data_IF_323336232030
#
_entry.id   IF_323336232030
#
_cell.length_a   1.000
_cell.length_b   1.000
_cell.length_c   1.000
_cell.angle_alpha   90.00
_cell.angle_beta   90.00
_cell.angle_gamma   90.00
#
_symmetry.space_group_name_H-M   'P 1'
#
loop_
_entity.id
_entity.type
_entity.pdbx_description
1 polymer ?
#
# COMPACT_ATOMS: atom_id res chain seq x y z
N UNK A 1 -1.73 9.86 -7.15
CA UNK A 1 -0.60 9.43 -6.39
C UNK A 1 -1.32 8.58 -4.64
N UNK A 2 -1.32 7.22 -5.36
CA UNK A 2 -2.24 6.16 -4.77
C UNK A 2 -1.35 5.70 -3.17
N UNK A 3 -2.15 5.61 -2.09
CA UNK A 3 -1.01 5.30 -1.18
C UNK A 3 -2.05 3.94 -0.42
N UNK A 4 -0.99 2.74 -0.17
CA UNK A 4 -1.45 1.18 0.11
C UNK A 4 -1.05 1.40 1.82
N UNK A 5 -1.19 2.34 2.17
CA UNK A 5 -1.38 2.44 4.01
C UNK A 5 -2.35 1.53 4.52
N UNK A 6 -3.62 1.46 3.92
CA UNK A 6 -5.01 0.62 4.36
C UNK A 6 -4.78 -0.94 4.55
N UNK A 7 -3.50 -1.59 3.31
CA UNK A 7 -3.44 -2.70 3.33
C UNK A 7 -2.56 -2.65 4.20
N UNK A 8 -1.30 -2.12 4.55
CA UNK A 8 -0.40 -1.98 5.31
C UNK A 8 -0.04 -2.17 6.76
N UNK A 9 -1.25 -0.99 6.88
CA UNK A 9 -2.01 -1.42 8.53
C UNK A 9 -2.61 -2.65 9.05
N UNK A 10 -3.54 -3.33 7.79
CA UNK A 10 -4.06 -4.55 8.10
C UNK A 10 -2.88 -5.78 8.15
N UNK A 11 -1.74 -5.77 6.97
CA UNK A 11 -0.84 -6.88 7.48
C UNK A 11 -0.24 -6.64 8.59
N UNK A 12 0.33 -5.43 9.74
CA UNK A 12 0.68 -5.28 10.41
C UNK A 12 -0.10 -5.27 11.62
N UNK A 13 -1.46 -5.94 11.33
CA UNK A 13 -2.54 -5.77 12.31
C UNK A 13 -2.59 -4.46 13.52
N UNK A 14 -2.88 -3.37 12.78
CA UNK A 14 -2.96 -2.10 13.34
C UNK A 14 -4.47 -2.01 12.41
N UNK A 15 -5.50 -1.35 13.35
CA UNK A 15 -6.65 -0.51 13.02
C UNK A 15 -6.92 1.01 12.74
N UNK A 16 -7.43 2.02 11.88
CA UNK A 16 -7.78 3.24 11.99
C UNK A 16 -7.97 3.71 13.73
N UNK A 17 -8.30 3.22 14.57
CA UNK A 17 -8.65 3.26 15.61
C UNK A 17 -7.66 3.49 16.65
N UNK A 18 -6.37 2.12 16.21
CA UNK A 18 -5.00 2.40 16.72
C UNK A 18 -4.22 3.45 16.51
N UNK A 19 -4.13 4.01 15.20
CA UNK A 19 -3.68 5.10 14.52
C UNK A 19 -4.35 6.26 15.11
N UNK A 20 -5.45 6.33 15.06
CA UNK A 20 -6.44 7.86 15.64
C UNK A 20 -5.90 8.33 17.02
N UNK A 21 -5.90 6.80 18.14
CA UNK A 21 -5.38 7.11 19.26
C UNK A 21 -3.42 7.56 19.56
N UNK A 22 -2.86 7.13 18.65
CA UNK A 22 -1.19 7.15 18.81
C UNK A 22 -1.07 8.58 17.83
N UNK A 23 -1.85 9.15 16.74
CA UNK A 23 -2.00 10.53 16.18
C UNK A 23 -2.87 11.46 17.17
N UNK A 24 -3.91 11.13 18.52
CA UNK A 24 -4.19 12.14 19.29
C UNK A 24 -5.13 12.80 18.71
N UNK A 25 -5.51 12.30 17.64
CA UNK A 25 -6.84 12.88 16.74
C UNK A 25 -7.97 11.95 16.42
N UNK A 26 -9.16 12.99 16.21
CA UNK A 26 -10.31 12.04 16.00
C UNK A 26 -10.43 10.55 14.84
N UNK A 27 -10.96 9.70 14.31
CA UNK A 27 -10.92 8.89 13.90
C UNK A 27 -11.10 9.35 12.57
N UNK A 28 -12.30 10.57 12.57
CA UNK A 28 -12.92 11.52 11.09
C UNK A 28 -11.87 12.39 10.86
N UNK A 29 -10.61 12.72 11.12
CA UNK A 29 -9.55 13.58 11.16
C UNK A 29 -8.47 12.23 10.76
N UNK A 30 -8.22 11.17 10.92
CA UNK A 30 -7.55 10.25 10.51
C UNK A 30 -8.32 9.85 8.75
N UNK A 31 -8.83 9.41 9.14
CA UNK A 31 -9.89 8.65 7.72
C UNK A 31 -9.50 9.92 6.53
N UNK A 32 -9.47 11.46 6.52
CA UNK A 32 -9.11 12.16 6.36
C UNK A 32 -7.68 12.16 5.45
N UNK A 33 -6.73 12.49 6.64
CA UNK A 33 -5.48 12.26 6.73
C UNK A 33 -4.99 10.92 5.93
N UNK A 34 -5.47 10.04 5.84
CA UNK A 34 -5.48 8.31 5.37
C UNK A 34 -5.65 8.59 3.60
N UNK A 35 -6.56 9.48 3.65
CA UNK A 35 -7.17 10.11 1.73
C UNK A 35 -5.85 11.29 1.56
N UNK A 36 -5.53 12.24 2.20
CA UNK A 36 -4.56 12.88 1.88
C UNK A 36 -3.27 13.26 2.64
N UNK A 37 -2.60 12.30 3.06
CA UNK A 37 -1.30 12.10 4.00
C UNK A 37 -0.26 13.27 3.88
N UNK A 38 0.19 14.37 5.21
CA UNK A 38 1.11 14.68 4.82
C UNK A 38 2.06 14.07 4.92
N UNK A 39 3.69 14.64 4.76
CA UNK A 39 4.66 14.35 4.60
C UNK A 39 5.12 13.58 6.25
N UNK A 40 4.25 14.68 7.10
CA UNK A 40 4.59 14.18 8.61
C UNK A 40 3.63 13.12 9.01
N UNK A 41 2.29 13.17 8.13
CA UNK A 41 1.48 11.89 8.87
C UNK A 41 2.27 10.61 7.92
N UNK A 42 2.79 10.74 6.82
CA UNK A 42 3.71 9.17 6.35
C UNK A 42 4.50 8.87 7.06
N UNK A 43 5.50 9.84 7.56
CA UNK A 43 6.61 9.57 8.60
C UNK A 43 6.22 8.56 9.87
N UNK A 44 5.51 9.58 10.67
CA UNK A 44 5.08 8.97 12.09
C UNK A 44 4.15 7.73 11.42
N UNK A 45 3.29 7.34 10.18
CA UNK A 45 2.54 5.65 9.84
C UNK A 45 3.87 4.85 9.60
N UNK A 46 5.07 5.24 9.10
CA UNK A 46 6.11 4.73 8.69
C UNK A 46 6.84 3.85 10.05
N UNK A 47 7.00 4.63 10.96
CA UNK A 47 7.50 5.03 12.08
C UNK A 47 6.57 3.16 12.66
N UNK A 48 5.37 3.69 13.24
CA UNK A 48 4.44 3.10 13.88
C UNK A 48 4.48 1.75 12.81
N UNK A 49 4.21 1.75 11.87
CA UNK A 49 4.72 0.40 11.37
C UNK A 49 5.95 -0.62 11.11
N UNK A 50 6.28 0.25 11.65
CA UNK A 50 7.96 -0.52 11.21
C UNK A 50 8.39 -0.24 10.26
N UNK A 51 7.98 0.34 8.90
CA UNK A 51 7.93 0.36 7.38
C UNK A 51 8.96 1.24 7.07
N UNK A 52 9.01 2.16 6.10
CA UNK A 52 9.49 2.61 5.28
C UNK A 52 9.14 3.46 4.42
N UNK A 53 8.97 5.23 4.75
CA UNK A 53 8.17 6.49 4.17
C UNK A 53 7.74 5.35 2.73
N UNK A 54 8.67 5.07 1.94
CA UNK A 54 8.60 4.52 0.58
C UNK A 54 7.23 3.77 0.30
N UNK A 55 7.69 2.68 1.32
CA UNK A 55 6.67 1.21 1.37
C UNK A 55 5.30 1.64 1.49
N UNK A 56 5.03 2.84 2.29
CA UNK A 56 3.55 3.70 2.12
C UNK A 56 2.89 3.90 1.03
N UNK A 57 3.87 4.14 0.25
CA UNK A 57 3.77 5.34 -0.93
C UNK A 57 3.24 3.88 -1.93
N UNK A 58 2.27 4.10 -2.62
CA UNK A 58 2.25 3.21 -4.27
C UNK A 58 2.94 4.24 -5.28
N UNK A 59 3.96 3.75 -5.15
CA UNK A 59 5.10 3.08 -6.55
C UNK A 59 4.35 2.91 -7.47
N UNK A 60 3.74 3.27 -7.94
CA UNK A 60 2.05 2.59 -8.58
C UNK A 60 2.57 1.18 -9.30
N UNK A 61 2.09 0.15 -8.79
CA UNK A 61 2.41 -1.10 -9.12
C UNK A 61 3.09 -1.04 -9.86
N UNK A 62 4.46 -1.34 -10.29
CA UNK A 62 5.36 -1.81 -11.92
C UNK A 62 4.12 -2.56 -12.46
N UNK A 63 3.61 -2.46 -13.30
CA UNK A 63 2.40 -2.64 -13.58
C UNK A 63 2.66 -3.73 -14.65
N UNK A 64 2.76 -4.78 -14.00
CA UNK A 64 3.84 -6.00 -13.94
C UNK A 64 2.45 -6.59 -14.92
N UNK A 65 2.67 -5.96 -15.85
CA UNK A 65 1.40 -7.43 -16.51
C UNK A 65 2.36 -8.73 -17.11
N UNK A 66 1.00 -10.04 -16.85
CA UNK A 66 1.60 -11.02 -16.30
C UNK A 66 1.73 -11.79 -18.33
N UNK A 67 3.26 -11.49 -18.96
CA UNK A 67 3.09 -12.51 -20.25
C UNK A 67 2.67 -14.21 -20.17
N UNK A 68 1.41 -13.86 -20.97
CA UNK A 68 1.39 -15.62 -21.13
C UNK A 68 1.81 -16.11 -22.37
N UNK A 69 2.56 -17.27 -22.53
CA UNK A 69 3.06 -18.00 -23.79
C UNK A 69 1.66 -18.78 -23.64
N UNK A 70 1.13 -19.74 -24.95
CA UNK A 70 0.20 -20.53 -25.48
C UNK A 70 1.02 -21.79 -25.60
N UNK A 71 0.71 -22.75 -24.47
CA UNK A 71 1.52 -23.79 -24.89
C UNK A 71 1.13 -24.68 -26.06
N UNK A 72 1.46 -25.83 -26.85
CA UNK A 72 1.03 -26.35 -27.88
C UNK A 72 -0.35 -27.00 -27.81
N UNK A 73 -0.78 -27.39 -26.35
CA UNK A 73 -1.97 -27.80 -25.96
C UNK A 73 -3.33 -26.15 -26.26
N UNK A 74 -2.45 -25.23 -26.55
CA UNK A 74 -3.87 -24.15 -26.00
C UNK A 74 -3.69 -23.98 -25.15
N UNK A 75 -3.64 -24.37 -24.02
CA UNK A 75 -3.02 -23.80 -22.36
C UNK A 75 -2.15 -22.27 -22.90
N UNK A 76 -2.61 -21.31 -22.01
CA UNK A 76 -1.82 -19.77 -21.25
C UNK A 76 -0.89 -20.68 -20.32
N UNK A 77 0.59 -20.67 -20.03
CA UNK A 77 0.99 -20.62 -18.92
C UNK A 77 2.05 -18.96 -19.15
N UNK A 78 1.88 -18.64 -17.71
CA UNK A 78 2.37 -17.46 -17.33
C UNK A 78 4.16 -17.65 -17.31
N UNK A 79 4.64 -16.79 -18.24
CA UNK A 79 6.18 -16.85 -18.36
C UNK A 79 7.19 -15.81 -17.93
N UNK A 80 6.02 -15.16 -17.22
CA UNK A 80 7.05 -13.48 -16.73
C UNK A 80 6.40 -12.42 -16.19
N UNK A 81 6.72 -11.54 -16.04
CA UNK A 81 5.92 -9.88 -16.21
C UNK A 81 6.68 -8.83 -17.14
N UNK A 82 5.96 -8.26 -17.50
CA UNK A 82 6.96 -7.01 -18.23
C UNK A 82 6.68 -5.70 -17.39
N UNK A 83 7.77 -5.13 -16.78
CA UNK A 83 7.89 -3.67 -16.61
C UNK A 83 7.45 -2.44 -17.07
N UNK A 84 6.66 -1.84 -17.15
CA UNK A 84 6.19 -0.71 -18.18
C UNK A 84 7.29 0.47 -18.04
#
# INVERSE_FOLDING_TARGET
MKFKIEQLMKEKGFSNVNLAEEFGVSRSTISNNLKKPSLETLIKIADVLGVKVSDLLDEGEDNLEPIYKKDENGKLINIGFLKK
#
